data_IF_174700892616
#
_entry.id   IF_174700892616
#
_cell.length_a   1.000
_cell.length_b   1.000
_cell.length_c   1.000
_cell.angle_alpha   90.00
_cell.angle_beta   90.00
_cell.angle_gamma   90.00
#
_symmetry.space_group_name_H-M   'P 1'
#
loop_
_entity.id
_entity.type
_entity.pdbx_description
1 polymer ?
#
# COMPACT_ATOMS: atom_id res chain seq x y z
N UNK A 1 42.18 -60.81 -57.78
CA UNK A 1 40.94 -60.74 -57.22
C UNK A 1 40.92 -60.42 -56.16
N UNK A 2 39.78 -59.21 -55.99
CA UNK A 2 39.60 -58.20 -55.02
C UNK A 2 39.82 -58.43 -53.10
N UNK A 3 40.67 -57.40 -52.72
CA UNK A 3 40.78 -57.29 -51.39
C UNK A 3 39.67 -56.38 -50.76
N UNK A 4 39.18 -56.80 -50.55
CA UNK A 4 37.41 -55.92 -49.70
C UNK A 4 38.11 -55.18 -48.07
N UNK A 5 38.33 -53.94 -48.51
CA UNK A 5 38.44 -53.06 -46.98
C UNK A 5 37.14 -53.22 -46.96
N UNK A 6 36.63 -53.06 -45.63
CA UNK A 6 35.32 -52.27 -44.90
C UNK A 6 35.73 -50.74 -44.66
N UNK A 7 34.58 -50.51 -44.16
CA UNK A 7 34.39 -49.05 -44.15
C UNK A 7 34.40 -48.63 -42.50
N UNK A 8 35.22 -48.08 -41.87
CA UNK A 8 35.00 -47.81 -39.96
C UNK A 8 33.95 -46.16 -40.15
N UNK A 9 32.89 -46.47 -39.93
CA UNK A 9 32.18 -45.35 -39.63
C UNK A 9 32.34 -44.59 -38.32
N UNK A 10 33.14 -42.89 -38.28
CA UNK A 10 33.20 -42.21 -37.19
C UNK A 10 31.45 -41.73 -37.16
N UNK A 11 31.17 -42.52 -35.98
CA UNK A 11 30.28 -41.19 -35.51
C UNK A 11 30.78 -40.08 -34.61
N UNK A 12 30.00 -39.22 -35.88
CA UNK A 12 30.35 -37.43 -35.22
C UNK A 12 29.10 -37.19 -34.28
N UNK A 13 30.02 -37.26 -32.81
CA UNK A 13 29.83 -36.64 -31.66
C UNK A 13 28.80 -35.47 -31.51
N UNK A 14 29.03 -34.88 -32.61
CA UNK A 14 28.65 -33.30 -32.58
C UNK A 14 27.43 -32.83 -32.41
N UNK A 15 26.19 -33.79 -32.41
CA UNK A 15 24.49 -33.08 -32.67
C UNK A 15 24.43 -33.08 -31.36
N UNK A 16 24.75 -34.29 -30.28
CA UNK A 16 24.39 -33.91 -28.83
C UNK A 16 24.71 -32.67 -28.24
N UNK A 17 25.41 -32.32 -28.04
CA UNK A 17 26.11 -30.78 -27.08
C UNK A 17 24.93 -29.96 -27.99
N UNK A 18 24.48 -29.73 -28.81
CA UNK A 18 23.97 -28.65 -29.86
C UNK A 18 22.31 -28.78 -29.04
N UNK A 19 21.74 -29.90 -29.06
CA UNK A 19 20.52 -29.83 -28.83
C UNK A 19 20.48 -29.91 -26.92
N UNK A 20 21.33 -29.83 -26.09
CA UNK A 20 21.41 -29.79 -24.82
C UNK A 20 21.85 -27.76 -24.30
N UNK A 21 21.88 -27.31 -25.29
CA UNK A 21 22.38 -25.89 -25.12
C UNK A 21 20.95 -24.49 -25.47
N UNK A 22 20.52 -25.73 -26.44
CA UNK A 22 18.98 -24.75 -26.92
C UNK A 22 18.36 -25.08 -25.79
N UNK A 23 17.77 -26.04 -24.91
CA UNK A 23 17.23 -26.58 -23.71
C UNK A 23 17.43 -25.59 -22.66
N UNK A 24 18.67 -25.79 -22.83
CA UNK A 24 19.24 -24.81 -21.15
C UNK A 24 18.86 -22.89 -21.26
N UNK A 25 18.83 -22.59 -22.97
CA UNK A 25 18.54 -21.38 -23.09
C UNK A 25 16.91 -20.91 -22.86
N UNK A 26 15.94 -22.01 -23.50
CA UNK A 26 14.56 -21.56 -23.33
C UNK A 26 14.21 -21.98 -21.94
N UNK A 27 14.72 -22.50 -21.57
CA UNK A 27 14.26 -22.76 -19.50
C UNK A 27 15.05 -21.24 -19.08
N UNK A 28 15.63 -20.94 -18.89
CA UNK A 28 16.11 -19.88 -18.73
C UNK A 28 15.37 -18.10 -19.08
N UNK A 29 15.45 -18.45 -20.88
CA UNK A 29 14.20 -17.46 -21.15
C UNK A 29 12.81 -17.88 -20.07
N UNK A 30 12.13 -18.98 -20.07
CA UNK A 30 11.32 -19.29 -19.42
C UNK A 30 11.08 -18.67 -18.14
N UNK A 31 11.98 -18.68 -17.11
CA UNK A 31 12.30 -18.35 -15.80
C UNK A 31 11.91 -17.06 -15.53
N UNK A 32 12.96 -16.06 -16.87
CA UNK A 32 12.30 -14.80 -16.82
C UNK A 32 11.01 -14.01 -17.02
N UNK A 33 10.29 -14.70 -17.56
CA UNK A 33 8.98 -14.74 -18.47
C UNK A 33 7.93 -14.86 -16.60
N UNK A 34 8.71 -15.54 -15.74
CA UNK A 34 7.63 -16.19 -14.81
C UNK A 34 7.80 -15.18 -13.52
N UNK A 35 8.64 -14.51 -13.37
CA UNK A 35 8.68 -13.35 -12.28
C UNK A 35 7.27 -12.73 -12.12
N UNK A 36 6.43 -13.00 -10.97
CA UNK A 36 5.04 -12.33 -10.70
C UNK A 36 5.79 -10.81 -10.88
N UNK A 37 5.36 -10.16 -11.52
CA UNK A 37 5.22 -8.51 -11.37
C UNK A 37 5.23 -8.29 -9.38
N UNK A 38 6.32 -7.91 -8.92
CA UNK A 38 6.27 -7.18 -7.63
C UNK A 38 5.47 -5.44 -7.62
N UNK A 39 4.33 -5.82 -7.53
CA UNK A 39 3.44 -4.44 -7.20
C UNK A 39 2.74 -4.22 -6.04
N UNK A 40 3.17 -5.27 -5.27
CA UNK A 40 3.00 -5.01 -3.49
C UNK A 40 4.20 -3.65 -3.22
N UNK A 41 4.07 -2.70 -2.83
CA UNK A 41 4.69 -1.59 -1.88
C UNK A 41 5.73 -1.91 -0.95
N UNK A 42 7.16 -2.53 -0.85
CA UNK A 42 7.68 -2.64 0.24
C UNK A 42 7.57 -2.34 1.29
N UNK A 43 6.92 -2.85 2.35
CA UNK A 43 7.13 -2.27 3.70
C UNK A 43 8.39 -1.83 4.48
N UNK A 44 8.27 -0.51 4.71
CA UNK A 44 9.54 -0.22 5.29
C UNK A 44 9.61 0.03 7.04
N UNK A 45 10.61 -0.39 7.36
CA UNK A 45 11.00 -0.54 8.86
C UNK A 45 11.52 0.88 9.39
N UNK A 46 10.82 1.86 9.58
CA UNK A 46 11.23 2.81 10.27
C UNK A 46 10.70 3.49 11.66
N UNK A 47 11.63 4.44 12.45
CA UNK A 47 11.90 4.74 13.50
C UNK A 47 10.09 5.13 14.58
N UNK A 48 9.92 4.55 15.25
CA UNK A 48 8.58 5.63 16.04
C UNK A 48 9.25 7.43 15.71
N UNK A 49 7.61 7.86 16.16
CA UNK A 49 7.54 9.36 16.08
C UNK A 49 8.58 10.00 17.21
N UNK A 50 9.67 10.70 17.37
CA UNK A 50 9.93 11.22 18.28
C UNK A 50 9.23 12.35 18.96
N UNK A 51 8.65 13.60 18.27
CA UNK A 51 6.90 14.15 18.54
C UNK A 51 5.97 13.54 18.46
N UNK A 52 5.12 13.15 19.37
CA UNK A 52 3.61 12.57 19.48
C UNK A 52 2.78 13.28 20.77
N UNK A 53 1.48 12.64 20.23
CA UNK A 53 0.82 13.17 21.28
C UNK A 53 0.42 12.60 22.59
N UNK A 54 0.56 13.50 23.51
CA UNK A 54 0.13 12.70 24.92
C UNK A 54 -1.55 11.76 24.48
N UNK A 55 -1.27 10.20 25.01
CA UNK A 55 -2.38 9.43 25.49
C UNK A 55 -3.37 9.76 26.41
N UNK A 56 -4.64 10.44 25.74
CA UNK A 56 -5.95 10.84 26.00
C UNK A 56 -6.60 9.96 26.03
N UNK A 57 -7.97 10.21 26.92
CA UNK A 57 -9.59 9.74 26.75
C UNK A 57 -10.16 10.43 25.67
N UNK A 58 -10.89 9.92 25.23
CA UNK A 58 -12.00 9.83 24.27
C UNK A 58 -11.83 9.57 23.07
N UNK A 59 -12.23 9.79 21.92
CA UNK A 59 -12.06 9.60 20.39
C UNK A 59 -11.39 10.69 19.87
N UNK A 60 -10.41 10.76 18.63
CA UNK A 60 -10.07 11.70 17.79
C UNK A 60 -10.01 10.86 15.86
N UNK A 61 -10.00 11.50 15.24
CA UNK A 61 -9.83 11.61 14.29
C UNK A 61 -8.80 11.69 13.20
N UNK A 62 -8.16 10.76 12.44
CA UNK A 62 -7.44 11.09 11.49
C UNK A 62 -7.26 10.87 10.25
N UNK A 63 -7.35 11.63 8.93
CA UNK A 63 -7.88 11.38 7.47
C UNK A 63 -6.44 11.25 6.59
N UNK A 64 -6.24 10.18 6.35
CA UNK A 64 -5.06 9.66 5.10
C UNK A 64 -5.32 9.45 3.82
N UNK A 65 -4.71 10.06 2.72
CA UNK A 65 -4.83 9.27 1.44
C UNK A 65 -3.31 8.85 1.06
N UNK A 66 -3.30 7.64 0.16
CA UNK A 66 -1.95 6.91 0.46
C UNK A 66 -2.16 5.93 -0.72
N UNK A 67 -3.01 6.45 -2.20
CA UNK A 67 -3.11 5.13 -2.94
C UNK A 67 -4.68 4.65 -3.12
N UNK A 68 -4.89 3.56 -3.74
CA UNK A 68 -6.84 3.07 -3.36
C UNK A 68 -6.93 2.64 -2.20
N UNK A 69 -8.06 3.67 -1.76
CA UNK A 69 -8.32 3.67 -0.45
C UNK A 69 -8.54 2.39 0.44
N UNK A 70 -8.70 0.89 -0.34
CA UNK A 70 -9.64 -0.12 0.03
C UNK A 70 -8.11 -1.00 0.57
N UNK A 71 -6.95 -0.85 0.41
CA UNK A 71 -5.59 -1.09 1.27
C UNK A 71 -5.23 -0.48 2.34
N UNK A 72 -5.46 0.67 2.10
CA UNK A 72 -5.55 2.17 3.67
C UNK A 72 -6.04 1.41 4.35
N UNK A 73 -7.72 1.60 3.82
CA UNK A 73 -8.60 0.94 4.52
C UNK A 73 -8.77 -0.36 5.62
N UNK A 74 -8.35 -1.07 4.83
CA UNK A 74 -7.78 -2.34 5.34
C UNK A 74 -6.57 -2.28 6.13
N UNK A 75 -5.38 -1.96 5.82
CA UNK A 75 -4.71 -1.61 6.90
C UNK A 75 -4.92 -1.11 8.24
N UNK A 76 -5.37 -0.02 8.67
CA UNK A 76 -6.73 0.88 9.65
C UNK A 76 -7.45 -0.31 10.37
N UNK A 77 -7.97 -0.72 9.56
CA UNK A 77 -8.84 -1.65 10.45
C UNK A 77 -8.61 -3.00 10.97
N UNK A 78 -7.28 -3.01 11.00
CA UNK A 78 -6.39 -4.16 11.30
C UNK A 78 -5.34 -3.42 13.03
N UNK A 79 -5.89 -2.38 13.08
CA UNK A 79 -4.81 -1.39 14.14
C UNK A 79 -5.73 -1.56 15.46
N UNK A 80 -5.30 -2.04 15.97
CA UNK A 80 -5.57 -1.64 18.33
C UNK A 80 -5.75 -0.92 18.11
N UNK A 81 -6.75 0.26 18.86
CA UNK A 81 -7.50 1.37 19.01
C UNK A 81 -7.64 2.15 18.31
N UNK A 82 -8.26 1.63 16.91
CA UNK A 82 -8.79 2.26 15.90
C UNK A 82 -10.26 1.35 16.15
N UNK A 83 -11.18 2.17 15.90
CA UNK A 83 -12.74 2.18 16.06
C UNK A 83 -13.43 1.84 14.75
N UNK A 84 -13.10 2.73 14.22
CA UNK A 84 -13.38 3.04 12.82
C UNK A 84 -12.71 3.44 12.05
N UNK A 85 -12.74 3.37 10.55
CA UNK A 85 -12.22 3.59 9.60
C UNK A 85 -12.83 3.07 8.03
N UNK A 86 -13.25 4.86 7.60
CA UNK A 86 -14.16 4.70 6.39
C UNK A 86 -13.40 5.38 5.04
N UNK A 87 -13.52 4.53 3.92
CA UNK A 87 -13.30 5.18 2.90
C UNK A 87 -13.92 6.45 2.64
N UNK A 88 -13.10 7.39 1.85
CA UNK A 88 -14.09 8.58 0.88
C UNK A 88 -12.86 9.14 0.19
N UNK A 89 -13.51 10.29 0.05
CA UNK A 89 -13.16 11.68 -0.74
C UNK A 89 -12.44 12.62 -0.17
N UNK A 90 -11.16 13.45 0.10
CA UNK A 90 -11.01 14.53 0.44
C UNK A 90 -10.20 15.72 -0.35
N UNK A 91 -10.59 16.79 -0.71
CA UNK A 91 -9.58 17.44 -0.72
C UNK A 91 -10.13 18.75 -1.83
N UNK A 92 -11.05 18.16 -2.77
CA UNK A 92 -12.08 18.74 -3.24
C UNK A 92 -13.08 18.97 -2.97
N UNK A 93 -14.74 19.76 -3.91
CA UNK A 93 -15.62 19.87 -3.39
C UNK A 93 -16.62 18.87 -3.27
N UNK A 94 -17.80 19.33 -2.58
CA UNK A 94 -18.65 18.18 -2.00
C UNK A 94 -19.87 17.69 -3.56
N UNK A 95 -19.90 18.41 -4.36
CA UNK A 95 -20.97 18.10 -5.24
C UNK A 95 -19.93 17.10 -6.71
N UNK A 96 -19.01 16.95 -6.44
CA UNK A 96 -17.83 16.17 -7.22
C UNK A 96 -17.13 14.89 -6.15
N UNK A 97 -17.82 14.58 -4.63
CA UNK A 97 -16.90 13.37 -4.30
C UNK A 97 -17.98 12.12 -4.65
N UNK A 98 -18.01 11.64 -5.80
CA UNK A 98 -18.67 10.51 -6.52
C UNK A 98 -17.61 9.71 -7.09
N UNK A 99 -17.27 8.23 -6.98
CA UNK A 99 -16.55 7.71 -7.35
C UNK A 99 -16.40 7.78 -8.72
N UNK A 100 -17.54 7.73 -9.95
CA UNK A 100 -16.88 7.98 -11.31
C UNK A 100 -16.86 9.27 -11.52
N UNK A 101 -16.60 10.14 -10.86
CA UNK A 101 -16.32 11.75 -11.01
C UNK A 101 -14.83 11.94 -10.38
N UNK A 102 -14.35 11.11 -9.41
CA UNK A 102 -13.20 11.10 -8.89
C UNK A 102 -12.59 10.28 -9.15
N UNK A 103 -12.62 9.34 -9.99
CA UNK A 103 -11.76 8.29 -10.87
C UNK A 103 -11.39 9.17 -12.23
N UNK A 104 -11.82 10.23 -12.76
CA UNK A 104 -11.09 11.31 -13.83
C UNK A 104 -9.88 11.75 -13.07
N UNK A 105 -9.74 12.00 -11.91
CA UNK A 105 -8.70 12.77 -11.47
C UNK A 105 -8.56 14.26 -11.50
N UNK A 106 -10.03 14.77 -11.85
CA UNK A 106 -9.97 16.36 -12.06
C UNK A 106 -10.73 17.16 -10.98
N UNK A 107 -10.71 16.36 -9.79
CA UNK A 107 -12.17 16.85 -8.72
C UNK A 107 -11.09 17.45 -7.91
N UNK A 108 -10.25 16.88 -7.92
CA UNK A 108 -9.29 17.78 -6.59
C UNK A 108 -9.10 16.81 -5.21
N UNK A 109 -9.84 15.97 -5.76
CA UNK A 109 -9.72 14.77 -4.32
C UNK A 109 -8.95 13.79 -4.43
N UNK A 110 -8.43 13.24 -3.43
CA UNK A 110 -7.62 12.07 -3.21
C UNK A 110 -9.00 11.33 -2.10
N UNK A 111 -8.43 9.67 -3.12
CA UNK A 111 -9.00 8.76 -1.98
C UNK A 111 -8.53 8.62 -0.65
N UNK A 112 -9.62 8.44 0.37
CA UNK A 112 -8.60 9.11 1.35
C UNK A 112 -9.36 7.70 2.70
N UNK A 113 -8.99 7.99 3.33
CA UNK A 113 -9.54 6.91 4.76
C UNK A 113 -9.64 8.15 5.99
N UNK A 114 -10.54 8.05 6.78
CA UNK A 114 -11.10 8.82 8.15
C UNK A 114 -10.94 7.76 9.11
N UNK A 115 -10.32 7.98 9.94
CA UNK A 115 -10.07 6.80 10.71
C UNK A 115 -10.25 7.65 12.20
N UNK A 116 -11.14 6.69 13.18
CA UNK A 116 -11.74 7.09 13.91
C UNK A 116 -10.66 6.01 15.17
N UNK A 117 -10.19 6.49 16.01
CA UNK A 117 -8.79 6.34 17.13
C UNK A 117 -9.60 6.46 18.61
N UNK A 118 -8.98 5.46 19.41
CA UNK A 118 -8.76 5.52 20.89
C UNK A 118 -7.13 5.97 21.35
N UNK A 119 -6.91 7.24 21.57
CA UNK A 119 -5.71 7.96 21.73
C UNK A 119 -4.74 7.11 23.16
N UNK A 120 -5.80 6.67 24.15
CA UNK A 120 -5.65 5.64 25.27
C UNK A 120 -4.91 4.63 24.69
N UNK A 121 -4.51 3.70 23.38
CA UNK A 121 -4.40 2.99 22.97
C UNK A 121 -3.59 2.96 21.53
N UNK A 122 -4.00 3.84 20.51
CA UNK A 122 -3.42 4.48 19.33
C UNK A 122 -3.02 5.61 19.39
N UNK A 123 -1.74 5.95 19.66
CA UNK A 123 -1.14 7.43 19.37
C UNK A 123 -1.26 8.02 17.88
N UNK A 124 -1.51 9.33 17.56
CA UNK A 124 -1.98 9.99 16.12
C UNK A 124 -0.13 9.73 15.73
N UNK A 125 0.78 9.93 16.19
CA UNK A 125 1.92 9.62 15.72
C UNK A 125 2.34 7.95 15.43
N UNK A 126 1.80 6.85 16.13
CA UNK A 126 1.71 5.49 15.67
C UNK A 126 0.83 5.36 14.63
N UNK A 127 -0.46 6.00 14.53
CA UNK A 127 -0.87 6.06 12.85
C UNK A 127 -0.08 6.34 11.74
N UNK A 128 0.74 7.40 11.78
CA UNK A 128 1.51 8.23 11.05
C UNK A 128 2.47 6.78 10.74
N UNK A 129 2.98 6.49 11.56
CA UNK A 129 4.20 5.00 11.69
C UNK A 129 3.47 4.00 10.66
N UNK A 130 2.26 3.47 11.25
CA UNK A 130 2.04 2.46 9.99
C UNK A 130 1.63 3.31 8.71
N UNK A 131 0.99 4.24 8.64
CA UNK A 131 0.61 5.41 7.51
C UNK A 131 2.22 5.12 6.36
N UNK A 132 3.46 5.54 7.00
CA UNK A 132 4.21 5.34 6.49
C UNK A 132 5.48 4.47 5.71
N UNK A 133 5.15 3.27 6.97
CA UNK A 133 5.81 1.97 6.95
C UNK A 133 5.18 0.76 6.22
N UNK A 134 3.25 0.83 5.92
CA UNK A 134 2.78 -0.26 5.61
C UNK A 134 1.75 0.52 4.71
N UNK A 135 1.12 1.54 4.74
CA UNK A 135 0.23 1.61 4.26
C UNK A 135 0.12 2.04 2.48
N UNK A 136 1.15 2.77 2.20
CA UNK A 136 1.71 2.94 0.92
C UNK A 136 3.05 3.46 0.65
N UNK A 137 3.43 3.90 -0.84
CA UNK A 137 5.17 4.35 -0.85
C UNK A 137 5.01 5.68 -0.93
N UNK A 138 5.48 6.45 0.38
CA UNK A 138 5.58 8.33 0.52
C UNK A 138 6.02 9.11 -0.69
N UNK A 139 6.99 8.46 -1.32
CA UNK A 139 8.02 8.74 -2.29
C UNK A 139 7.44 8.99 -3.86
N UNK A 140 6.12 8.28 -4.37
CA UNK A 140 5.69 8.12 -5.19
C UNK A 140 4.81 9.24 -4.97
N UNK A 141 4.65 10.27 -6.72
CA UNK A 141 4.29 11.70 -6.88
C UNK A 141 2.66 11.02 -7.63
N UNK A 142 1.59 11.12 -7.34
CA UNK A 142 0.33 11.02 -7.80
C UNK A 142 0.23 9.59 -8.55
N UNK A 143 0.62 8.77 -7.86
CA UNK A 143 0.68 7.05 -8.39
C UNK A 143 0.65 6.52 -6.99
N UNK A 144 0.44 5.30 -6.93
CA UNK A 144 0.58 4.11 -6.19
C UNK A 144 0.39 2.84 -6.76
N UNK A 145 1.43 1.92 -6.94
CA UNK A 145 1.52 0.87 -7.32
C UNK A 145 1.01 0.88 -8.52
N UNK A 146 0.20 0.53 -9.03
CA UNK A 146 -0.28 0.41 -10.28
C UNK A 146 -1.33 1.07 -10.69
N UNK A 147 -1.79 2.17 -9.84
CA UNK A 147 -2.83 3.14 -9.48
C UNK A 147 -2.41 4.56 -10.08
N UNK A 148 -2.69 4.83 -10.93
CA UNK A 148 -1.91 6.73 -11.57
C UNK A 148 -3.14 7.82 -11.50
N UNK A 149 -2.58 8.71 -10.70
CA UNK A 149 -3.47 9.89 -10.67
C UNK A 149 -3.37 10.90 -9.06
N UNK A 150 -4.12 11.71 -9.28
CA UNK A 150 -3.91 12.54 -8.61
C UNK A 150 -4.45 12.35 -7.11
N UNK A 151 -6.06 11.50 -7.76
CA UNK A 151 -6.22 10.68 -6.78
C UNK A 151 -5.66 10.00 -5.79
N UNK A 152 -4.96 9.44 -5.97
CA UNK A 152 -4.27 8.23 -5.80
C UNK A 152 -2.53 8.80 -4.59
N UNK A 153 -2.69 10.14 -4.89
CA UNK A 153 -1.25 10.95 -4.71
C UNK A 153 -1.46 11.08 -2.42
N UNK A 154 -0.43 10.68 -2.52
CA UNK A 154 0.19 10.68 -0.75
C UNK A 154 -0.12 12.14 -0.09
N UNK A 155 -1.09 11.99 1.09
CA UNK A 155 -1.75 13.18 1.72
C UNK A 155 -2.00 13.13 2.91
N UNK A 156 -1.51 13.65 3.94
CA UNK A 156 -2.67 13.65 4.81
C UNK A 156 -2.99 15.32 5.50
N UNK A 157 -4.66 14.97 5.83
CA UNK A 157 -5.06 16.20 5.85
C UNK A 157 -5.42 16.03 7.76
N UNK A 158 -4.69 17.10 7.88
CA UNK A 158 -4.25 17.36 9.17
C UNK A 158 -5.64 17.94 9.94
N UNK A 159 -6.22 17.78 11.18
CA UNK A 159 -7.95 18.07 11.02
C UNK A 159 -7.74 19.05 12.38
N UNK A 160 -6.43 19.09 12.97
CA UNK A 160 -5.61 20.33 14.36
C UNK A 160 -4.13 20.54 13.79
N UNK A 161 -4.09 21.62 14.64
CA UNK A 161 -2.81 22.30 14.70
C UNK A 161 -1.67 21.30 15.02
N UNK A 162 -1.97 20.29 16.34
CA UNK A 162 -1.19 19.56 17.13
C UNK A 162 -0.69 18.40 15.96
N UNK A 163 -1.98 17.55 15.33
CA UNK A 163 -1.58 17.01 14.15
C UNK A 163 -0.70 17.36 13.20
N UNK A 164 -1.09 18.60 12.82
CA UNK A 164 0.25 19.20 11.52
C UNK A 164 1.29 18.99 12.38
N UNK A 165 1.28 19.65 13.48
CA UNK A 165 2.68 19.90 13.99
C UNK A 165 3.73 18.40 13.93
N UNK A 166 2.98 17.51 14.34
CA UNK A 166 3.38 16.25 14.91
C UNK A 166 3.51 15.42 13.01
N UNK A 167 2.90 15.33 12.20
CA UNK A 167 2.88 15.23 10.48
C UNK A 167 4.14 15.69 10.38
N UNK A 168 4.31 17.10 10.38
CA UNK A 168 5.58 17.91 10.05
C UNK A 168 6.82 17.73 10.62
N UNK A 169 6.89 17.02 11.76
CA UNK A 169 8.43 16.75 12.56
C UNK A 169 8.37 15.18 12.27
N UNK A 170 7.36 14.58 11.97
CA UNK A 170 7.24 13.26 11.27
C UNK A 170 8.00 13.05 10.31
N UNK A 171 7.79 14.10 9.25
CA UNK A 171 8.20 13.87 7.80
C UNK A 171 9.42 14.10 7.90
N UNK A 172 9.53 15.40 8.33
CA UNK A 172 11.29 15.96 8.57
C UNK A 172 12.23 14.96 9.52
N UNK A 173 11.62 13.97 10.75
CA UNK A 173 12.41 13.12 10.53
C UNK A 173 13.11 12.32 10.28
N UNK A 174 11.66 11.37 9.28
CA UNK A 174 11.90 10.37 8.08
C UNK A 174 13.15 11.06 6.96
N UNK A 175 12.88 12.03 6.41
CA UNK A 175 13.62 12.80 5.55
C UNK A 175 15.05 12.94 6.09
N UNK A 176 15.78 13.03 7.79
CA UNK A 176 16.48 13.33 7.97
C UNK A 176 17.43 11.79 7.74
N UNK A 177 16.43 10.85 8.51
CA UNK A 177 16.58 9.24 8.78
C UNK A 177 17.26 8.53 7.24
N UNK A 178 16.85 9.46 6.24
CA UNK A 178 17.03 8.49 4.76
C UNK A 178 16.89 7.48 4.77
N UNK A 179 15.78 6.51 5.30
CA UNK A 179 15.07 5.46 5.22
C UNK A 179 13.89 5.02 4.04
N UNK A 180 13.40 6.37 3.13
CA UNK A 180 13.17 5.61 1.98
C UNK A 180 14.49 6.16 1.06
N UNK A 181 14.42 5.83 -0.09
CA UNK A 181 15.23 5.70 -1.09
C UNK A 181 15.15 7.07 -1.78
N UNK A 182 14.22 7.54 -1.88
CA UNK A 182 13.52 8.88 -3.23
C UNK A 182 13.08 10.01 -1.18
N UNK A 183 13.23 10.91 -1.56
CA UNK A 183 12.29 12.19 -0.93
C UNK A 183 10.96 12.08 -0.64
N UNK A 184 9.98 12.46 0.30
CA UNK A 184 9.01 11.77 0.59
C UNK A 184 8.23 13.13 -0.05
N UNK A 185 7.26 12.82 -0.74
CA UNK A 185 6.32 13.95 -1.63
C UNK A 185 5.23 14.03 -0.90
N UNK A 186 4.86 12.97 0.45
CA UNK A 186 3.77 13.24 1.13
C UNK A 186 3.06 14.84 1.32
N UNK A 187 1.96 14.97 1.03
CA UNK A 187 1.21 16.49 1.09
C UNK A 187 0.85 16.80 2.61
N UNK A 188 0.73 17.59 3.24
CA UNK A 188 0.01 18.20 4.10
C UNK A 188 -1.21 19.52 4.11
N UNK A 189 -2.53 19.09 4.12
CA UNK A 189 -3.50 20.02 3.76
C UNK A 189 -4.29 20.19 5.04
N UNK A 190 -4.43 21.49 5.18
CA UNK A 190 -5.88 21.32 6.59
C UNK A 190 -7.42 21.99 6.39
N UNK A 191 -8.18 21.86 7.29
CA UNK A 191 -9.42 22.31 6.52
C UNK A 191 -10.14 21.87 5.65
N UNK A 192 -9.80 20.73 5.32
CA UNK A 192 -10.75 19.77 3.80
C UNK A 192 -11.92 19.50 4.63
N UNK A 193 -12.92 19.07 3.96
CA UNK A 193 -13.89 18.08 4.22
C UNK A 193 -13.90 16.78 4.01
N UNK A 194 -13.68 15.99 5.02
CA UNK A 194 -14.07 14.50 4.38
C UNK A 194 -15.63 13.95 3.97
N UNK A 195 -15.58 13.63 2.52
CA UNK A 195 -17.10 13.44 2.08
C UNK A 195 -16.87 11.35 2.34
N UNK A 196 -17.74 10.64 2.80
CA UNK A 196 -17.29 8.98 2.69
C UNK A 196 -18.01 8.85 1.28
N UNK A 197 -17.20 7.43 1.22
CA UNK A 197 -17.42 6.86 -0.47
C UNK A 197 -18.91 5.98 -0.05
N UNK A 198 -19.15 5.32 -1.07
CA UNK A 198 -19.80 4.70 -1.15
C UNK A 198 -20.52 3.36 -0.78
N UNK A 199 -21.03 2.69 -0.26
CA UNK A 199 -21.24 2.14 0.70
C UNK A 199 -20.91 0.40 0.02
N UNK A 200 -20.32 0.36 -1.22
CA UNK A 200 -19.85 -0.76 -2.20
C UNK A 200 -18.37 -0.71 -1.85
N UNK A 201 -18.07 0.50 -1.64
CA UNK A 201 -16.16 0.61 -1.11
C UNK A 201 -15.69 0.42 -0.13
N UNK A 202 -16.82 -0.14 0.78
CA UNK A 202 -16.38 0.04 2.28
C UNK A 202 -16.44 -1.64 2.99
N UNK A 203 -15.19 -1.96 3.65
CA UNK A 203 -14.89 -2.78 4.00
C UNK A 203 -14.09 -3.96 2.80
N UNK A 204 -13.97 -3.18 1.62
CA UNK A 204 -13.96 -3.79 0.55
C UNK A 204 -12.85 -4.84 0.52
N UNK A 205 -11.32 -4.74 0.88
CA UNK A 205 -10.43 -6.16 1.21
C UNK A 205 -11.20 -7.20 1.86
N UNK A 206 -11.96 -6.92 3.11
CA UNK A 206 -12.32 -7.90 4.13
C UNK A 206 -13.32 -8.82 3.00
N UNK A 207 -14.29 -7.69 2.65
CA UNK A 207 -15.32 -8.93 1.92
C UNK A 207 -14.93 -9.57 0.37
N UNK A 208 -13.72 -9.00 0.02
CA UNK A 208 -13.11 -9.48 -1.58
C UNK A 208 -12.03 -9.96 -1.17
N UNK A 209 -11.61 -10.78 -0.07
CA UNK A 209 -10.03 -11.28 -0.18
C UNK A 209 -9.74 -12.38 -1.07
N UNK A 210 -10.24 -12.56 -1.95
CA UNK A 210 -10.14 -13.09 -3.30
C UNK A 210 -9.55 -12.58 -4.55
N UNK A 211 -10.42 -11.49 -4.39
CA UNK A 211 -10.34 -10.32 -5.67
C UNK A 211 -8.68 -10.46 -6.12
N UNK A 212 -8.33 -10.27 -7.23
CA UNK A 212 -6.85 -10.56 -7.43
C UNK A 212 -6.46 -8.93 -6.77
N UNK A 213 -6.94 -7.61 -7.50
CA UNK A 213 -6.06 -6.39 -7.18
C UNK A 213 -6.15 -6.53 -5.86
N UNK A 214 -6.89 -7.15 -4.38
CA UNK A 214 -6.85 -7.04 -3.16
C UNK A 214 -5.63 -8.07 -2.73
N UNK A 215 -5.86 -9.15 -3.49
CA UNK A 215 -4.43 -10.43 -3.41
C UNK A 215 -3.23 -9.84 -3.49
N UNK A 216 -2.67 -8.73 -4.71
CA UNK A 216 -1.58 -8.45 -5.54
C UNK A 216 -1.31 -7.01 -4.82
N UNK A 217 -1.60 -6.46 -4.46
CA UNK A 217 -1.36 -4.47 -3.77
C UNK A 217 -1.79 -4.39 -2.59
N UNK A 218 -2.24 -5.27 -2.31
CA UNK A 218 -3.30 -4.55 -0.39
C UNK A 218 -3.07 -5.77 0.68
N UNK A 219 -3.31 -7.25 0.63
CA UNK A 219 -3.00 -8.24 1.49
C UNK A 219 -1.46 -8.32 1.99
N UNK A 220 -0.89 -8.02 1.00
CA UNK A 220 0.09 -7.69 1.40
C UNK A 220 0.64 -6.51 2.72
N UNK A 221 0.12 -5.45 3.01
CA UNK A 221 -0.17 -4.28 3.63
C UNK A 221 -0.66 -4.74 4.67
N UNK A 222 -1.41 -5.55 5.09
CA UNK A 222 -2.16 -6.43 6.31
C UNK A 222 -1.29 -7.51 7.12
N UNK A 223 -0.56 -8.23 5.92
CA UNK A 223 0.92 -9.27 6.60
C UNK A 223 1.88 -8.10 6.67
N UNK A 224 2.12 -7.49 6.22
CA UNK A 224 3.42 -6.11 6.54
C UNK A 224 3.11 -5.54 8.34
N UNK A 225 2.33 -5.01 7.98
CA UNK A 225 1.31 -4.58 9.38
C UNK A 225 1.26 -5.48 10.53
N UNK A 226 1.16 -6.66 10.71
CA UNK A 226 1.17 -8.08 11.44
C UNK A 226 3.12 -8.00 11.77
N UNK A 227 3.60 -8.23 10.86
CA UNK A 227 4.75 -8.29 11.01
C UNK A 227 5.90 -7.38 11.72
N UNK A 228 5.29 -6.25 11.16
CA UNK A 228 6.39 -4.67 11.97
C UNK A 228 5.78 -4.16 13.09
N UNK A 229 4.20 -4.23 13.41
CA UNK A 229 3.95 -3.43 14.30
C UNK A 229 3.10 -4.92 14.92
N UNK A 230 3.74 -5.85 15.53
CA UNK A 230 2.54 -6.85 16.03
C UNK A 230 1.81 -6.14 17.57
N UNK A 231 2.73 -5.48 17.82
CA UNK A 231 2.12 -4.65 19.35
C UNK A 231 0.57 -3.99 18.87
N UNK A 232 0.72 -3.65 17.58
CA UNK A 232 -0.45 -2.24 17.21
C UNK A 232 -1.36 -3.32 16.25
N UNK A 233 -1.05 -4.42 15.60
CA UNK A 233 -1.90 -4.81 15.22
C UNK A 233 -3.34 -6.03 15.73
N UNK A 234 -4.60 -5.89 15.12
CA UNK A 234 -5.39 -7.12 15.81
C UNK A 234 -6.08 -7.92 14.39
N UNK A 235 -6.44 -9.30 14.62
CA UNK A 235 -6.85 -10.42 14.18
C UNK A 235 -8.14 -9.85 13.15
N UNK A 236 -8.51 -9.04 13.71
CA UNK A 236 -10.39 -8.68 13.57
C UNK A 236 -10.14 -7.56 13.49
N UNK A 237 -10.37 -6.90 11.98
CA UNK A 237 -10.83 -5.65 11.51
C UNK A 237 -12.29 -5.18 12.19
N UNK A 238 -12.13 -3.94 12.49
CA UNK A 238 -12.92 -2.89 12.54
C UNK A 238 -14.00 -2.66 11.17
N UNK A 239 -15.15 -3.20 11.03
CA UNK A 239 -15.79 -3.12 9.87
C UNK A 239 -17.02 -1.87 10.19
N UNK A 240 -17.12 -1.15 8.90
CA UNK A 240 -18.35 0.09 9.34
C UNK A 240 -19.53 -0.73 8.91
N UNK A 241 -19.83 -1.48 7.90
CA UNK A 241 -21.01 -2.21 7.46
C UNK A 241 -21.03 -3.08 8.73
N UNK A 242 -20.79 -3.79 9.68
CA UNK A 242 -20.99 -4.16 10.87
C UNK A 242 -21.86 -3.50 11.80
N UNK A 243 -21.10 -1.95 12.05
CA UNK A 243 -21.43 -1.63 13.08
C UNK A 243 -22.84 -0.44 12.89
N UNK A 244 -23.14 -0.99 11.92
CA UNK A 244 -24.10 0.01 11.01
C UNK A 244 -25.69 -0.87 11.02
N UNK A 245 -25.34 -1.96 11.66
CA UNK A 245 -26.77 -2.99 11.84
C UNK A 245 -26.96 -2.80 13.63
#
# INVERSE_FOLDING_TARGET
MTDIQKPVIRQSSNVFRSALAVLALAAAGAAFWLTPAVSAEDAVKIPPPALDEKAATGTEKAIFAGGCFWGVQGVFQHVKGVTRAVSGYTGGDKDTAVYETVGSGRTGHAESVEITYDPSKVTYGQLLQVYFSVAHNPTQLNFQGPDSGTQYRSTIFAENDAQKKIAQSYIAQLDQAKVFPEPIVTTLETGKTFYPAENYHQDFLTLNPTYPYIVYNDLPKVANLKALFPALYSEKPVLVLAASN
#
